data_IF_484629925778
#
_entry.id   IF_484629925778
#
_cell.length_a   1.000
_cell.length_b   1.000
_cell.length_c   1.000
_cell.angle_alpha   90.00
_cell.angle_beta   90.00
_cell.angle_gamma   90.00
#
_symmetry.space_group_name_H-M   'P 1'
#
loop_
_entity.id
_entity.type
_entity.pdbx_description
1 polymer ?
#
# COMPACT_ATOMS: atom_id res chain seq x y z
N UNK A 1 18.31 -16.08 -57.37
CA UNK A 1 18.17 -14.37 -56.45
C UNK A 1 16.39 -14.17 -56.00
N UNK A 2 16.19 -15.48 -55.83
CA UNK A 2 14.54 -15.40 -55.60
C UNK A 2 13.64 -15.48 -53.72
N UNK A 3 14.77 -16.27 -53.57
CA UNK A 3 14.34 -17.11 -51.98
C UNK A 3 14.64 -16.17 -50.94
N UNK A 4 15.68 -15.58 -50.82
CA UNK A 4 16.21 -14.95 -49.86
C UNK A 4 15.67 -13.16 -49.16
N UNK A 5 15.63 -12.67 -50.70
CA UNK A 5 14.50 -11.67 -50.91
C UNK A 5 13.22 -11.85 -49.80
N UNK A 6 12.69 -12.78 -50.45
CA UNK A 6 11.29 -13.01 -50.11
C UNK A 6 11.67 -13.40 -48.44
N UNK A 7 12.42 -14.09 -47.73
CA UNK A 7 12.53 -14.07 -46.76
C UNK A 7 12.81 -13.16 -45.54
N UNK A 8 13.82 -12.23 -46.25
CA UNK A 8 13.85 -10.74 -45.66
C UNK A 8 12.98 -9.70 -45.96
N UNK A 9 12.01 -9.68 -46.95
CA UNK A 9 10.75 -9.20 -46.72
C UNK A 9 9.48 -9.67 -45.92
N UNK A 10 9.19 -10.66 -45.18
CA UNK A 10 8.42 -11.41 -44.16
C UNK A 10 8.94 -11.38 -42.78
N UNK A 11 10.48 -11.04 -43.00
CA UNK A 11 11.07 -11.06 -41.35
C UNK A 11 10.72 -9.34 -40.84
N UNK A 12 10.91 -8.14 -41.97
CA UNK A 12 10.72 -7.13 -42.01
C UNK A 12 9.36 -7.00 -41.98
N UNK A 13 8.51 -7.46 -42.68
CA UNK A 13 6.94 -7.30 -42.35
C UNK A 13 6.21 -7.51 -40.86
N UNK A 14 7.00 -8.90 -40.01
CA UNK A 14 6.98 -9.16 -38.88
C UNK A 14 7.35 -8.14 -38.07
N UNK A 15 8.25 -7.75 -38.04
CA UNK A 15 9.26 -6.95 -37.37
C UNK A 15 8.16 -5.30 -37.41
N UNK A 16 7.75 -4.85 -38.38
CA UNK A 16 6.79 -3.89 -39.07
C UNK A 16 5.36 -4.00 -37.72
N UNK A 17 4.60 -5.04 -37.91
CA UNK A 17 3.75 -6.05 -37.42
C UNK A 17 3.85 -5.97 -35.92
N UNK A 18 4.52 -6.20 -35.40
CA UNK A 18 5.38 -6.02 -34.05
C UNK A 18 5.12 -4.98 -33.34
N UNK A 19 5.99 -3.83 -33.88
CA UNK A 19 6.40 -2.43 -33.79
C UNK A 19 4.94 -1.76 -33.68
N UNK A 20 4.42 -1.96 -34.85
CA UNK A 20 2.94 -1.39 -34.65
C UNK A 20 2.15 -1.67 -33.67
N UNK A 21 2.04 -3.34 -33.40
CA UNK A 21 1.14 -3.88 -32.63
C UNK A 21 1.34 -2.88 -31.03
N UNK A 22 2.86 -3.18 -30.75
CA UNK A 22 3.47 -2.18 -29.54
C UNK A 22 3.19 -0.71 -29.34
N UNK A 23 3.18 -0.05 -30.63
CA UNK A 23 2.31 1.33 -30.23
C UNK A 23 1.47 1.82 -29.93
N UNK A 24 0.34 0.26 -30.72
CA UNK A 24 -0.83 0.88 -30.23
C UNK A 24 -1.58 0.16 -29.19
N UNK A 25 -0.86 -1.20 -28.69
CA UNK A 25 -1.43 -1.29 -26.88
C UNK A 25 -0.77 -0.40 -26.18
N UNK A 26 0.10 -0.49 -26.52
CA UNK A 26 1.17 0.53 -25.13
C UNK A 26 0.36 1.65 -24.46
N UNK A 27 -0.22 2.69 -25.28
CA UNK A 27 -1.25 3.80 -24.69
C UNK A 27 -2.40 2.87 -23.77
N UNK A 28 -2.44 1.58 -24.03
CA UNK A 28 -4.03 1.13 -23.56
C UNK A 28 -3.08 0.50 -22.75
N UNK A 29 -2.58 -0.28 -22.24
CA UNK A 29 -1.36 -0.66 -21.00
C UNK A 29 -1.11 0.42 -20.15
N UNK A 30 -0.52 1.30 -20.56
CA UNK A 30 -0.36 2.20 -19.96
C UNK A 30 -1.69 2.77 -19.07
N UNK A 31 -2.75 3.05 -19.77
CA UNK A 31 -3.71 3.75 -19.04
C UNK A 31 -4.09 2.73 -18.21
N UNK A 32 -4.80 1.36 -18.47
CA UNK A 32 -4.70 0.37 -17.66
C UNK A 32 -3.86 0.21 -16.15
N UNK A 33 -2.38 0.27 -16.72
CA UNK A 33 -1.20 0.80 -15.16
C UNK A 33 -1.97 1.86 -14.13
N UNK A 34 -2.20 3.22 -14.85
CA UNK A 34 -2.16 4.19 -14.57
C UNK A 34 -3.43 4.09 -13.23
N UNK A 35 -4.57 3.53 -14.29
CA UNK A 35 -5.88 3.12 -13.13
C UNK A 35 -5.55 2.59 -12.35
N UNK A 36 -4.73 1.64 -11.95
CA UNK A 36 -4.44 0.67 -11.01
C UNK A 36 -3.53 1.26 -10.44
N UNK A 37 -2.45 2.09 -10.61
CA UNK A 37 -1.83 3.05 -9.72
C UNK A 37 -2.37 3.87 -9.02
N UNK A 38 -3.48 4.37 -9.38
CA UNK A 38 -4.47 5.68 -8.42
C UNK A 38 -5.25 4.72 -7.87
N UNK A 39 -6.06 3.56 -8.24
CA UNK A 39 -6.41 2.55 -7.08
C UNK A 39 -5.49 2.74 -5.41
N UNK A 40 -4.58 2.29 -6.77
CA UNK A 40 -3.82 1.24 -5.23
C UNK A 40 -3.57 2.50 -4.23
N UNK A 41 -2.93 3.71 -5.05
CA UNK A 41 -2.47 4.67 -3.93
C UNK A 41 -4.13 4.88 -2.61
N UNK A 42 -5.00 5.06 -3.55
CA UNK A 42 -6.39 5.27 -2.13
C UNK A 42 -6.28 4.32 -1.48
N UNK A 43 -6.19 3.37 -2.09
CA UNK A 43 -6.33 1.68 -0.75
C UNK A 43 -4.63 2.41 0.13
N UNK A 44 -3.77 2.74 -0.63
CA UNK A 44 -2.98 2.80 0.56
C UNK A 44 -2.77 3.71 1.37
N UNK A 45 -3.60 5.21 0.51
CA UNK A 45 -4.01 6.22 2.10
C UNK A 45 -4.98 5.83 3.15
N UNK A 46 -5.63 4.95 2.72
CA UNK A 46 -6.94 4.25 4.20
C UNK A 46 -5.81 3.40 4.70
N UNK A 47 -5.11 2.81 4.35
CA UNK A 47 -4.59 1.60 5.29
C UNK A 47 -3.32 1.95 5.82
N UNK A 48 -3.39 3.59 5.72
CA UNK A 48 -2.36 4.59 6.25
C UNK A 48 -2.01 4.21 7.95
N UNK A 49 -3.29 3.56 8.63
CA UNK A 49 -3.60 3.83 10.36
C UNK A 49 -4.30 3.22 10.19
N UNK A 50 -4.52 1.74 9.91
CA UNK A 50 -5.97 0.96 10.29
C UNK A 50 -4.92 -0.36 8.84
N UNK A 51 -4.79 -1.52 9.05
CA UNK A 51 -4.51 -2.42 8.18
C UNK A 51 -5.64 -3.12 7.45
N UNK A 52 -6.33 -3.08 6.06
CA UNK A 52 -6.99 -3.23 5.78
C UNK A 52 -6.76 -4.97 4.95
N UNK A 53 -7.65 -5.68 5.17
CA UNK A 53 -8.13 -6.82 4.63
C UNK A 53 -9.09 -7.33 3.90
N UNK A 54 -8.87 -7.58 2.69
CA UNK A 54 -9.54 -7.66 1.49
C UNK A 54 -10.17 -9.01 1.36
N UNK A 55 -10.95 -9.77 1.73
CA UNK A 55 -10.49 -11.54 1.53
C UNK A 55 -9.59 -11.87 2.52
N UNK A 56 -8.77 -12.61 1.22
CA UNK A 56 -7.31 -13.52 1.75
C UNK A 56 -6.54 -12.30 1.31
N UNK A 57 -6.57 -11.11 1.15
CA UNK A 57 -5.42 -10.17 1.02
C UNK A 57 -5.23 -9.40 1.86
N UNK A 58 -4.49 -9.32 2.55
CA UNK A 58 -3.70 -8.21 3.76
C UNK A 58 -2.66 -6.93 3.27
N UNK A 59 -3.52 -5.38 3.50
CA UNK A 59 -2.16 -4.56 3.51
C UNK A 59 -1.79 -3.77 5.27
N UNK A 60 -0.52 -4.27 5.15
CA UNK A 60 -0.17 -3.59 5.81
C UNK A 60 0.62 -2.01 5.93
N UNK A 61 -0.16 -1.39 6.93
CA UNK A 61 0.40 -0.22 6.98
C UNK A 61 1.71 0.37 7.14
N UNK A 62 2.66 -0.34 7.33
CA UNK A 62 4.01 -0.41 6.88
C UNK A 62 4.35 -0.53 5.69
N UNK A 63 3.57 -1.51 4.82
CA UNK A 63 3.82 -1.02 3.28
C UNK A 63 3.41 -0.68 2.86
N UNK A 64 1.86 0.08 2.80
CA UNK A 64 1.45 0.83 2.73
C UNK A 64 2.15 2.68 2.33
N UNK A 65 2.60 3.04 3.56
CA UNK A 65 3.77 3.76 3.60
C UNK A 65 5.09 3.93 2.72
N UNK A 66 5.33 2.04 2.70
CA UNK A 66 6.62 2.16 1.67
C UNK A 66 6.30 2.25 0.81
N UNK A 67 5.07 1.94 0.39
CA UNK A 67 4.37 2.16 -1.43
C UNK A 67 4.87 3.92 -1.32
N UNK A 68 3.72 4.31 -1.09
CA UNK A 68 3.60 6.08 -0.84
C UNK A 68 5.05 6.23 -1.38
N UNK A 69 5.54 6.16 -0.15
CA UNK A 69 7.09 7.15 -0.07
C UNK A 69 8.29 7.01 -1.21
N UNK A 70 7.86 5.52 -1.80
CA UNK A 70 8.75 5.21 -3.05
C UNK A 70 8.36 5.72 -4.52
N UNK A 71 6.92 5.96 -4.49
CA UNK A 71 6.51 6.80 -5.42
C UNK A 71 6.84 8.10 -5.14
N UNK A 72 6.54 8.57 -4.34
CA UNK A 72 6.94 10.05 -4.28
C UNK A 72 8.42 9.91 -4.24
N UNK A 73 9.59 9.86 -4.11
CA UNK A 73 11.03 9.18 -4.08
C UNK A 73 11.16 9.21 -5.83
N UNK A 74 10.71 8.30 -6.16
CA UNK A 74 10.43 8.20 -7.92
C UNK A 74 9.92 9.55 -8.69
N UNK A 75 9.07 10.21 -8.22
CA UNK A 75 8.11 10.86 -8.56
C UNK A 75 9.37 12.70 -8.89
N UNK A 76 9.92 12.46 -7.79
CA UNK A 76 11.25 13.57 -7.42
C UNK A 76 12.18 13.46 -8.72
N UNK A 77 12.71 11.69 -8.51
CA UNK A 77 13.88 11.41 -9.26
C UNK A 77 13.76 11.46 -10.91
N UNK A 78 12.92 11.55 -10.91
CA UNK A 78 12.41 10.80 -12.76
C UNK A 78 12.47 11.83 -13.28
N UNK A 79 11.83 13.61 -12.87
CA UNK A 79 12.27 14.76 -13.92
C UNK A 79 14.02 14.91 -14.11
N UNK A 80 14.84 14.49 -12.95
CA UNK A 80 16.35 14.49 -13.02
C UNK A 80 16.54 13.37 -14.13
N UNK A 81 16.10 12.21 -14.01
CA UNK A 81 17.24 10.97 -15.26
C UNK A 81 16.33 11.72 -16.14
N UNK A 82 15.18 12.21 -16.79
CA UNK A 82 14.85 12.48 -17.45
C UNK A 82 15.62 13.53 -18.32
N UNK A 83 15.67 14.50 -17.60
CA UNK A 83 16.60 15.80 -17.61
C UNK A 83 17.96 15.25 -18.45
N UNK A 84 18.73 14.36 -17.74
CA UNK A 84 20.07 13.71 -17.85
C UNK A 84 19.91 13.16 -19.29
N UNK A 85 18.37 12.25 -19.52
CA UNK A 85 18.61 11.63 -20.48
C UNK A 85 18.49 12.46 -21.63
N UNK A 86 17.48 13.55 -22.12
CA UNK A 86 17.51 14.88 -22.43
C UNK A 86 18.58 15.44 -23.18
N UNK A 87 20.04 15.41 -22.22
CA UNK A 87 21.55 16.12 -22.29
C UNK A 87 22.40 15.13 -23.01
N UNK A 88 22.19 13.92 -22.92
CA UNK A 88 22.32 12.84 -23.31
C UNK A 88 22.28 12.50 -25.16
N UNK A 89 20.71 12.19 -25.11
CA UNK A 89 20.44 11.53 -26.11
C UNK A 89 19.40 12.77 -27.27
N UNK A 90 19.71 14.38 -26.55
CA UNK A 90 19.08 15.07 -27.22
C UNK A 90 17.84 14.98 -27.91
N UNK A 91 16.94 13.82 -27.10
CA UNK A 91 15.49 13.93 -28.32
C UNK A 91 14.69 14.95 -26.71
N UNK A 92 13.99 16.06 -27.60
CA UNK A 92 13.28 16.75 -27.05
C UNK A 92 12.09 16.20 -26.23
N UNK A 93 11.67 16.04 -25.24
CA UNK A 93 10.52 15.59 -24.15
C UNK A 93 9.68 16.37 -24.73
N UNK A 94 8.41 15.78 -25.56
CA UNK A 94 7.20 16.39 -25.84
C UNK A 94 6.88 16.40 -23.97
N UNK A 95 6.39 17.94 -23.71
CA UNK A 95 5.78 18.61 -23.18
C UNK A 95 4.29 17.13 -22.63
N UNK A 96 4.04 16.53 -23.55
CA UNK A 96 2.63 15.88 -22.99
C UNK A 96 3.12 14.00 -23.08
N UNK A 97 4.66 14.37 -23.25
CA UNK A 97 5.33 12.49 -22.61
C UNK A 97 5.53 12.73 -20.98
N UNK A 98 6.17 13.76 -20.61
CA UNK A 98 6.40 13.92 -19.23
C UNK A 98 5.25 13.75 -18.37
N UNK A 99 4.13 13.63 -18.47
CA UNK A 99 3.09 13.00 -17.48
C UNK A 99 3.01 11.70 -17.64
N UNK A 100 2.99 10.79 -18.52
CA UNK A 100 3.06 9.24 -18.55
C UNK A 100 4.56 8.55 -18.08
N UNK A 101 5.31 9.15 -18.31
CA UNK A 101 7.06 8.99 -18.17
C UNK A 101 6.93 9.12 -16.23
N UNK A 102 6.95 10.36 -15.19
CA UNK A 102 6.58 10.65 -14.20
C UNK A 102 5.48 9.69 -13.40
N UNK A 103 4.24 8.99 -13.97
CA UNK A 103 3.43 8.23 -13.55
C UNK A 103 3.98 6.78 -13.76
N UNK A 104 4.85 6.08 -14.92
CA UNK A 104 5.44 5.13 -15.06
C UNK A 104 6.70 4.69 -13.92
N UNK A 105 7.02 5.70 -13.38
CA UNK A 105 8.41 5.79 -12.83
C UNK A 105 7.58 5.72 -11.07
N UNK A 106 6.84 6.50 -10.93
CA UNK A 106 5.97 6.09 -9.69
C UNK A 106 5.21 4.62 -9.74
N UNK A 107 4.77 4.06 -10.89
CA UNK A 107 4.58 2.97 -10.31
C UNK A 107 5.62 1.36 -10.08
N UNK A 108 6.62 1.88 -10.78
CA UNK A 108 7.86 0.91 -11.02
C UNK A 108 8.44 0.67 -9.49
N UNK A 109 8.74 2.08 -9.15
CA UNK A 109 9.30 2.48 -7.76
C UNK A 109 8.39 2.11 -6.38
N UNK A 110 6.85 2.20 -6.74
CA UNK A 110 5.96 1.64 -5.75
C UNK A 110 5.43 0.32 -5.64
N UNK A 111 5.74 -0.21 -6.78
CA UNK A 111 5.41 -1.87 -6.54
C UNK A 111 6.65 -2.25 -6.24
N UNK A 112 8.01 -1.92 -6.75
CA UNK A 112 9.46 -2.13 -5.80
C UNK A 112 9.39 -2.39 -4.64
N UNK A 113 9.30 -0.92 -4.01
CA UNK A 113 9.41 -0.69 -2.74
C UNK A 113 7.99 -1.80 -1.92
N UNK A 114 7.34 -2.00 -2.50
CA UNK A 114 6.30 -3.00 -1.90
C UNK A 114 6.74 -4.16 -2.09
N UNK A 115 7.44 -4.62 -3.09
CA UNK A 115 7.85 -6.51 -3.35
C UNK A 115 9.33 -6.50 -1.95
N UNK A 116 10.02 -5.05 -1.80
CA UNK A 116 11.04 -5.17 -0.73
C UNK A 116 10.22 -5.32 0.42
N UNK A 117 9.16 -4.76 0.75
CA UNK A 117 9.08 -4.57 2.17
C UNK A 117 8.39 -5.83 2.98
N UNK A 118 8.99 -6.57 3.29
CA UNK A 118 8.53 -7.87 4.31
C UNK A 118 7.68 -7.67 5.37
N UNK A 119 6.43 -8.13 5.25
CA UNK A 119 5.43 -8.13 6.28
C UNK A 119 4.97 -9.04 6.81
N UNK A 120 6.03 -10.65 6.88
CA UNK A 120 5.20 -11.59 7.75
C UNK A 120 5.51 -11.70 9.00
N UNK A 121 6.60 -10.91 9.50
CA UNK A 121 6.66 -10.72 10.88
C UNK A 121 5.04 -9.54 11.62
N UNK A 122 4.82 -8.64 11.48
CA UNK A 122 4.01 -7.62 11.51
C UNK A 122 2.39 -8.07 11.97
N UNK A 123 1.88 -8.97 11.10
CA UNK A 123 0.35 -9.68 10.76
C UNK A 123 0.27 -10.40 12.35
N UNK A 124 1.52 -11.11 12.42
CA UNK A 124 1.38 -12.21 13.79
C UNK A 124 1.82 -11.42 14.82
N UNK A 125 2.07 -10.25 14.77
CA UNK A 125 1.78 -9.26 16.12
C UNK A 125 0.79 -8.44 16.26
N UNK A 126 0.36 -8.28 15.36
CA UNK A 126 -1.30 -7.52 15.32
C UNK A 126 -2.04 -8.21 15.12
N UNK A 127 -2.14 -9.62 15.22
CA UNK A 127 -3.34 -10.53 15.70
C UNK A 127 -3.41 -11.17 16.99
N UNK A 128 -2.04 -11.21 17.60
CA UNK A 128 -1.79 -11.20 18.81
C UNK A 128 -2.19 -10.29 19.68
N UNK A 129 -2.16 -8.80 19.91
CA UNK A 129 -2.39 -7.71 20.41
C UNK A 129 -4.12 -7.92 20.95
N UNK A 130 -4.63 -7.98 22.37
CA UNK A 130 -5.37 -8.06 22.33
C UNK A 130 -6.10 -7.30 22.10
N UNK A 131 -7.85 -7.10 21.21
CA UNK A 131 -8.48 -6.22 21.09
C UNK A 131 -8.28 -5.18 22.67
N UNK A 132 -8.33 -3.88 22.25
CA UNK A 132 -8.26 -3.06 23.63
C UNK A 132 -9.67 -3.63 23.82
N UNK A 133 -9.95 -4.08 24.99
CA UNK A 133 -11.35 -4.67 25.78
C UNK A 133 -11.57 -3.50 26.18
N UNK A 134 -13.14 -2.88 25.64
CA UNK A 134 -13.56 -1.62 25.96
C UNK A 134 -14.05 -2.23 27.06
N UNK A 135 -13.52 -1.62 28.52
CA UNK A 135 -13.64 -1.57 29.59
C UNK A 135 -14.55 -0.80 29.81
N UNK A 136 -16.20 -1.47 29.44
CA UNK A 136 -17.22 -1.04 29.81
C UNK A 136 -17.09 -0.49 30.65
N UNK A 137 -16.87 1.09 31.17
CA UNK A 137 -16.74 1.25 32.46
C UNK A 137 -17.91 1.20 32.99
N UNK A 138 -18.07 0.09 33.94
CA UNK A 138 -18.84 -0.45 34.91
C UNK A 138 -19.32 0.11 35.17
N UNK A 139 -20.48 0.25 34.99
CA UNK A 139 -21.68 1.61 35.38
C UNK A 139 -21.39 1.49 37.07
N UNK A 140 -21.23 2.46 37.36
CA UNK A 140 -20.55 2.41 39.19
C UNK A 140 -21.52 2.11 39.93
N UNK A 141 -21.53 1.10 40.53
CA UNK A 141 -22.37 0.10 41.06
C UNK A 141 -22.46 1.56 42.70
N UNK A 142 -23.55 1.94 42.73
CA UNK A 142 -23.47 2.24 43.80
C UNK A 142 -22.82 1.56 45.26
N UNK A 143 -21.90 2.34 45.94
CA UNK A 143 -20.96 1.49 46.84
C UNK A 143 -22.17 1.03 47.91
N UNK A 144 -22.40 0.15 48.36
CA UNK A 144 -23.49 -0.56 49.61
C UNK A 144 -22.86 0.34 50.28
N UNK A 145 -23.67 1.50 51.11
CA UNK A 145 -23.85 2.21 52.34
C UNK A 145 -23.08 1.65 53.60
N UNK A 146 -21.80 1.54 53.73
CA UNK A 146 -21.03 0.99 54.68
C UNK A 146 -21.87 1.38 56.05
N UNK A 147 -22.56 0.38 56.78
CA UNK A 147 -23.47 0.21 57.64
C UNK A 147 -22.62 0.59 59.03
N UNK A 148 -22.62 1.28 59.69
CA UNK A 148 -21.65 2.05 60.70
C UNK A 148 -21.44 0.65 61.27
N UNK A 149 -20.22 0.35 61.90
CA UNK A 149 -19.26 -0.47 62.70
C UNK A 149 -20.36 -0.46 64.62
N UNK A 150 -21.06 -1.41 64.62
CA UNK A 150 -21.44 -1.62 65.59
C UNK A 150 -20.28 -2.84 66.57
N UNK A 151 -19.68 -1.36 67.80
CA UNK A 151 -18.73 -1.88 67.97
C UNK A 151 -19.31 -3.01 68.97
N UNK A 152 -18.96 -4.30 69.32
CA UNK A 152 -19.48 -5.38 70.24
C UNK A 152 -19.68 -4.77 71.52
N UNK A 153 -20.89 -4.70 71.93
CA UNK A 153 -21.26 -4.45 73.22
C UNK A 153 -20.97 -5.26 73.80
N UNK A 154 -20.25 -5.23 75.32
CA UNK A 154 -19.62 -5.85 76.47
C UNK A 154 -21.48 -6.78 76.99
N UNK A 155 -21.95 -6.85 76.61
CA UNK A 155 -23.20 -7.44 76.60
C UNK A 155 -23.55 -8.67 76.39
N UNK A 156 -22.98 -9.44 75.15
CA UNK A 156 -23.39 -10.78 74.45
C UNK A 156 -22.24 -11.61 75.29
N UNK A 157 -21.98 -11.65 76.72
CA UNK A 157 -21.08 -12.70 77.12
C UNK A 157 -22.29 -13.35 78.21
N UNK A 158 -23.87 -12.93 78.82
CA UNK A 158 -24.15 -13.41 79.53
C UNK A 158 -25.76 -14.59 79.26
N UNK A 159 -25.42 -14.92 77.73
CA UNK A 159 -26.76 -15.57 77.25
C UNK A 159 -26.17 -16.63 77.10
N UNK A 160 -25.18 -17.80 77.81
CA UNK A 160 -24.66 -19.34 77.37
C UNK A 160 -24.02 -19.65 79.27
N UNK A 161 -25.36 -19.37 80.02
CA UNK A 161 -25.24 -19.99 80.89
C UNK A 161 -26.62 -20.29 81.80
#
# INVERSE_FOLDING_TARGET
MSDEFKSLSVVALLYAAFVASAFYLFPFVTACALILDVSLTVLCLFSRKVPLSIGDWFICPRQARAFLFGGLVALLVAPFVGGIAWTFYGYPANASAWAPFLFLSYLVDSVGSYLFSHCKEEYGEYMRRPTPQKEYAARSQPSPAKKPSKFASWNDEEEFQ
#
